data_IF_174781042891
#
_entry.id   IF_174781042891
#
_cell.length_a   1.000
_cell.length_b   1.000
_cell.length_c   1.000
_cell.angle_alpha   90.00
_cell.angle_beta   90.00
_cell.angle_gamma   90.00
#
_symmetry.space_group_name_H-M   'P 1'
#
loop_
_entity.id
_entity.type
_entity.pdbx_description
1 polymer ?
#
# COMPACT_ATOMS: atom_id res chain seq x y z
N UNK A 1 -8.12 11.05 -16.91
CA UNK A 1 -8.14 10.55 -15.79
C UNK A 1 -9.39 11.23 -14.52
N UNK A 2 -9.93 10.08 -14.11
CA UNK A 2 -11.15 10.71 -13.21
C UNK A 2 -10.70 11.04 -12.31
N UNK A 3 -11.12 12.20 -11.76
CA UNK A 3 -10.35 12.90 -10.31
C UNK A 3 -11.53 13.43 -9.41
N UNK A 4 -11.37 13.15 -8.54
CA UNK A 4 -12.37 13.64 -7.32
C UNK A 4 -12.01 14.23 -6.43
N UNK A 5 -12.47 15.50 -5.34
CA UNK A 5 -12.47 15.60 -4.21
C UNK A 5 -12.64 15.08 -3.15
N UNK A 6 -13.56 13.91 -3.73
CA UNK A 6 -14.38 13.00 -2.34
C UNK A 6 -13.26 11.99 -1.95
N UNK A 7 -13.40 11.74 -0.48
CA UNK A 7 -12.98 10.51 -0.14
C UNK A 7 -13.09 9.20 -0.59
N UNK A 8 -12.84 8.10 -0.54
CA UNK A 8 -12.55 7.29 -0.79
C UNK A 8 -13.15 6.23 -0.02
N UNK A 9 -13.21 6.92 1.30
CA UNK A 9 -14.44 6.04 1.97
C UNK A 9 -15.82 6.56 1.66
N UNK A 10 -16.10 7.52 1.27
CA UNK A 10 -17.55 7.89 1.04
C UNK A 10 -17.94 7.60 -0.63
N UNK A 11 -17.15 7.20 -2.16
CA UNK A 11 -16.80 6.51 -2.56
C UNK A 11 -17.44 5.18 -3.13
N UNK A 12 -16.44 4.02 -1.81
CA UNK A 12 -16.44 3.07 -1.49
C UNK A 12 -17.51 2.65 -0.97
N UNK A 13 -17.91 1.01 -0.46
CA UNK A 13 -18.19 0.77 0.90
C UNK A 13 -17.15 0.07 1.23
N UNK A 14 -16.55 0.62 2.45
CA UNK A 14 -15.79 0.16 3.40
C UNK A 14 -15.20 -1.31 3.19
N UNK A 15 -15.84 -2.60 3.27
CA UNK A 15 -15.55 -3.76 3.31
C UNK A 15 -14.59 -4.15 2.10
N UNK A 16 -14.98 -3.04 0.66
CA UNK A 16 -14.01 -3.45 -0.38
C UNK A 16 -13.14 -2.82 -0.25
N UNK A 17 -12.36 -2.19 0.34
CA UNK A 17 -11.35 -1.33 0.43
C UNK A 17 -10.11 -2.05 0.93
N UNK A 18 -9.46 -1.71 0.22
CA UNK A 18 -7.98 -2.37 0.78
C UNK A 18 -6.67 -1.28 0.42
N UNK A 19 -6.43 -0.70 1.80
CA UNK A 19 -5.14 -0.02 1.91
C UNK A 19 -4.27 -0.46 1.84
N UNK A 20 -3.06 -0.08 0.53
CA UNK A 20 -1.64 -0.66 0.50
C UNK A 20 -0.94 0.19 1.29
N UNK A 21 -0.26 -0.33 2.23
CA UNK A 21 1.01 -0.08 2.92
C UNK A 21 2.45 -1.59 2.83
N UNK A 22 3.49 -0.62 2.94
CA UNK A 22 4.29 -1.62 3.24
C UNK A 22 4.61 -2.35 4.75
N UNK A 23 3.88 -1.68 5.50
CA UNK A 23 4.05 -1.57 6.86
C UNK A 23 2.85 -3.10 7.11
N UNK A 24 1.95 -3.72 6.36
CA UNK A 24 1.18 -4.19 6.46
C UNK A 24 1.51 -5.36 6.59
N UNK A 25 1.17 -6.34 7.71
CA UNK A 25 1.33 -7.75 8.24
C UNK A 25 0.75 -8.68 6.94
N UNK A 26 -0.39 -8.46 6.51
CA UNK A 26 -0.77 -9.29 5.63
C UNK A 26 -0.25 -9.02 3.93
N UNK A 27 0.38 -10.19 3.39
CA UNK A 27 0.63 -10.46 2.36
C UNK A 27 -0.66 -9.98 0.94
N UNK A 28 -0.32 -9.19 -0.01
CA UNK A 28 -1.29 -9.20 -1.46
C UNK A 28 -0.89 -10.13 -2.10
N UNK A 29 -1.69 -11.37 -1.91
CA UNK A 29 -1.31 -12.79 -3.03
C UNK A 29 -1.61 -12.79 -4.28
N UNK A 30 -2.97 -11.97 -4.37
CA UNK A 30 -3.98 -12.10 -5.38
C UNK A 30 -4.74 -10.76 -5.70
N UNK A 31 -5.02 -10.43 -6.88
CA UNK A 31 -5.93 -9.30 -6.75
C UNK A 31 -7.67 -9.90 -7.20
N UNK A 32 -8.28 -9.09 -6.36
CA UNK A 32 -9.61 -9.26 -6.94
C UNK A 32 -10.44 -8.02 -7.49
N UNK A 33 -11.07 -8.19 -8.26
CA UNK A 33 -11.67 -7.41 -9.43
C UNK A 33 -12.58 -6.37 -8.53
N UNK A 34 -13.27 -7.35 -7.69
CA UNK A 34 -14.47 -6.40 -6.46
C UNK A 34 -13.75 -5.63 -5.57
N UNK A 35 -12.50 -5.46 -5.55
CA UNK A 35 -12.08 -4.84 -4.49
C UNK A 35 -11.34 -3.55 -4.62
N UNK A 36 -11.26 -2.52 -4.08
CA UNK A 36 -10.85 -1.11 -4.18
C UNK A 36 -9.46 -0.88 -3.67
N UNK A 37 -8.49 -1.25 -4.22
CA UNK A 37 -7.05 -0.81 -3.77
C UNK A 37 -6.45 0.46 -3.65
N UNK A 38 -6.36 1.08 -2.80
CA UNK A 38 -6.05 2.45 -2.37
C UNK A 38 -4.29 2.48 -2.19
N UNK A 39 -3.18 3.03 -2.92
CA UNK A 39 -2.63 3.55 -2.80
C UNK A 39 -2.30 4.85 -1.85
N UNK A 40 -1.50 4.91 -1.12
CA UNK A 40 -1.28 6.56 0.05
C UNK A 40 -0.28 7.44 -1.50
N UNK A 41 -0.67 8.10 -1.58
CA UNK A 41 -0.18 9.59 -2.44
C UNK A 41 0.80 10.15 -1.63
N UNK A 42 1.29 9.15 -0.24
CA UNK A 42 2.22 10.55 0.19
C UNK A 42 3.79 10.75 -0.63
N UNK A 43 3.87 11.95 -1.15
CA UNK A 43 5.68 12.59 -1.60
C UNK A 43 6.36 12.83 -0.29
N UNK A 44 6.94 11.89 0.39
CA UNK A 44 7.52 12.64 1.88
C UNK A 44 9.16 11.76 1.97
N UNK A 45 10.21 12.30 1.42
CA UNK A 45 11.12 11.56 1.87
C UNK A 45 11.41 10.71 3.26
N UNK A 46 10.25 11.24 4.14
CA UNK A 46 10.57 11.10 5.78
C UNK A 46 9.30 9.67 5.73
N UNK A 47 9.88 8.72 5.44
CA UNK A 47 9.17 7.32 5.91
C UNK A 47 8.78 7.07 7.41
N UNK A 48 7.76 7.87 7.81
CA UNK A 48 7.10 7.68 8.65
C UNK A 48 6.50 6.30 9.36
N UNK A 49 7.33 5.48 9.50
CA UNK A 49 6.51 4.04 9.53
C UNK A 49 5.72 4.19 10.68
N UNK A 50 4.63 3.14 10.09
CA UNK A 50 3.37 3.04 10.72
C UNK A 50 2.33 4.11 10.91
N UNK A 51 2.45 5.81 10.00
CA UNK A 51 2.00 6.59 9.92
C UNK A 51 0.40 5.95 9.40
N UNK A 52 0.48 5.35 8.17
CA UNK A 52 -0.37 4.67 7.05
C UNK A 52 -1.08 3.92 7.52
N UNK A 53 -0.29 3.24 8.36
CA UNK A 53 -0.88 1.43 9.04
C UNK A 53 -1.69 2.22 10.22
N UNK A 54 -1.84 2.68 10.78
CA UNK A 54 -2.20 3.29 12.05
C UNK A 54 -4.05 4.35 11.90
N UNK A 55 -3.70 4.75 10.41
CA UNK A 55 -4.82 5.54 9.78
C UNK A 55 -5.48 4.74 9.11
N UNK A 56 -5.20 3.64 8.58
CA UNK A 56 -5.96 2.31 8.18
C UNK A 56 -6.65 1.73 9.48
N UNK A 57 -5.96 1.78 10.30
CA UNK A 57 -6.80 0.97 11.26
C UNK A 57 -7.36 1.49 11.89
N UNK A 58 -7.68 3.17 12.50
CA UNK A 58 -8.45 3.80 12.99
C UNK A 58 -9.94 3.90 12.23
N UNK A 59 -9.23 3.68 10.98
CA UNK A 59 -10.71 3.67 9.93
C UNK A 59 -11.35 2.31 9.13
N UNK A 60 -10.49 1.28 10.37
CA UNK A 60 -11.17 -0.10 10.28
C UNK A 60 -11.27 -0.59 9.22
N UNK A 61 -10.05 -0.42 8.21
CA UNK A 61 -9.81 -0.63 6.55
C UNK A 61 -8.74 -2.08 6.52
N UNK A 62 -9.28 -2.81 5.80
CA UNK A 62 -7.97 -3.79 5.36
C UNK A 62 -6.88 -3.54 5.12
N UNK A 63 -5.61 -3.80 5.10
CA UNK A 63 -4.38 -3.51 4.93
C UNK A 63 -3.92 -4.47 4.07
N UNK A 64 -3.20 -4.21 3.20
CA UNK A 64 -2.06 -5.54 2.46
C UNK A 64 -0.31 -4.38 2.44
N UNK A 65 0.35 -5.37 1.97
CA UNK A 65 1.36 -5.22 1.47
C UNK A 65 1.67 -6.11 0.26
N UNK A 66 2.60 -5.17 -0.73
CA UNK A 66 3.06 -5.81 -2.01
C UNK A 66 3.73 -7.23 -1.55
N UNK A 67 3.97 -8.72 -2.44
CA UNK A 67 4.73 -9.69 -2.11
C UNK A 67 6.12 -9.62 -2.63
N UNK A 68 6.48 -8.11 -2.19
CA UNK A 68 8.01 -7.74 -2.97
C UNK A 68 8.91 -8.81 -2.04
N UNK A 69 8.70 -8.72 -0.68
CA UNK A 69 9.58 -9.57 -0.03
C UNK A 69 10.15 -10.64 -0.29
N UNK A 70 8.63 -11.30 -1.14
CA UNK A 70 8.52 -12.81 -0.79
C UNK A 70 9.50 -13.43 -2.36
N UNK A 71 8.79 -11.96 -3.52
CA UNK A 71 9.38 -12.58 -5.39
C UNK A 71 10.59 -11.63 -5.07
N UNK A 72 11.35 -10.78 -4.55
CA UNK A 72 12.29 -10.30 -5.02
C UNK A 72 13.35 -10.95 -4.38
N UNK A 73 14.37 -11.37 -5.43
CA UNK A 73 15.20 -12.25 -5.32
C UNK A 73 16.92 -11.81 -5.15
N UNK A 74 17.52 -11.48 -4.18
CA UNK A 74 18.28 -11.26 -3.79
C UNK A 74 19.80 -11.36 -4.65
N UNK A 75 19.73 -10.68 -5.42
CA UNK A 75 21.12 -10.31 -6.29
C UNK A 75 22.40 -10.16 -5.24
N UNK A 76 23.12 -11.11 -5.42
CA UNK A 76 24.43 -10.89 -4.18
C UNK A 76 24.99 -9.49 -4.58
N UNK A 77 24.79 -8.44 -5.49
CA UNK A 77 25.81 -7.62 -5.16
C UNK A 77 25.37 -6.62 -4.61
N UNK A 78 26.25 -6.10 -3.30
CA UNK A 78 27.19 -4.66 -2.65
C UNK A 78 26.17 -3.78 -2.81
N UNK A 79 25.64 -3.20 -3.98
CA UNK A 79 24.93 -2.02 -4.01
C UNK A 79 23.61 -1.79 -4.60
N UNK A 80 22.41 -2.60 -3.87
CA UNK A 80 21.36 -2.95 -4.21
C UNK A 80 20.99 -2.53 -3.02
N UNK A 81 20.79 -1.59 -2.22
CA UNK A 81 19.53 -1.30 -1.24
C UNK A 81 18.21 -0.98 -2.01
N UNK A 82 17.78 -2.07 -1.98
CA UNK A 82 16.28 -2.42 -2.57
C UNK A 82 15.09 -1.68 -1.07
N UNK A 83 14.34 -1.07 -1.40
CA UNK A 83 13.60 0.07 -0.14
C UNK A 83 12.12 -1.29 -0.82
N UNK A 84 11.74 -1.25 0.66
CA UNK A 84 10.31 -1.97 0.58
C UNK A 84 9.13 -1.26 0.45
N UNK A 85 9.32 -0.09 0.48
CA UNK A 85 8.84 1.47 0.13
C UNK A 85 9.07 1.62 -1.61
N UNK A 86 8.02 1.40 -2.46
CA UNK A 86 8.28 1.86 -3.49
C UNK A 86 7.65 3.06 -4.00
N UNK A 87 8.11 3.68 -5.24
CA UNK A 87 7.50 4.99 -5.53
C UNK A 87 6.06 4.34 -6.54
N UNK A 88 5.22 5.19 -6.01
CA UNK A 88 3.85 4.65 -7.14
C UNK A 88 3.68 4.58 -8.38
N UNK A 89 5.00 5.38 -9.13
CA UNK A 89 5.25 4.65 -10.11
C UNK A 89 6.22 3.56 -10.62
N UNK A 90 6.66 3.22 -9.80
CA UNK A 90 7.65 2.03 -9.89
C UNK A 90 6.86 0.49 -10.23
#
# INVERSE_FOLDING_TARGET
>A
MDTTPESFLDLFPLEAIVYLTPDSENVLEDIHPNKVYVLGGLVDESIHKQLTLQRAREQQLRTARLPIREYMVKAPNARNYHSETLAINQ
#
